data_IF_739060351939
#
_entry.id   IF_739060351939
#
_cell.length_a   1.000
_cell.length_b   1.000
_cell.length_c   1.000
_cell.angle_alpha   90.00
_cell.angle_beta   90.00
_cell.angle_gamma   90.00
#
_symmetry.space_group_name_H-M   'P 1'
#
loop_
_entity.id
_entity.type
_entity.pdbx_description
1 polymer ?
#
# COMPACT_ATOMS: atom_id res chain seq x y z
N UNK A 1 16.54 12.03 -15.32
CA UNK A 1 15.38 11.81 -15.09
C UNK A 1 14.50 12.74 -14.37
N UNK A 2 13.13 13.13 -15.02
CA UNK A 2 12.31 14.00 -14.22
C UNK A 2 12.00 13.49 -12.57
N UNK A 3 11.74 13.99 -11.81
CA UNK A 3 11.23 13.22 -10.19
C UNK A 3 9.73 12.87 -10.47
N UNK A 4 8.89 13.80 -11.30
CA UNK A 4 7.68 13.09 -12.23
C UNK A 4 7.43 11.72 -12.54
N UNK A 5 8.55 11.04 -13.29
CA UNK A 5 8.61 9.74 -14.16
C UNK A 5 8.59 9.13 -13.33
N UNK A 6 9.54 9.37 -11.95
CA UNK A 6 10.62 8.56 -11.13
C UNK A 6 9.33 8.14 -10.12
N UNK A 7 8.25 9.47 -9.52
CA UNK A 7 7.44 9.00 -8.98
C UNK A 7 5.83 8.24 -9.62
N UNK A 8 5.82 8.52 -10.72
CA UNK A 8 4.44 8.19 -11.45
C UNK A 8 5.37 6.56 -11.60
N UNK A 9 6.32 6.20 -11.59
CA UNK A 9 6.76 4.98 -11.62
C UNK A 9 6.73 4.16 -10.35
N UNK A 10 7.25 4.77 -9.18
CA UNK A 10 6.89 4.43 -7.81
C UNK A 10 5.83 3.75 -7.58
N UNK A 11 4.22 5.15 -8.18
CA UNK A 11 3.20 4.71 -8.22
C UNK A 11 2.62 3.69 -8.67
N UNK A 12 2.98 3.23 -9.93
CA UNK A 12 2.23 2.08 -10.37
C UNK A 12 2.70 0.96 -10.11
N UNK A 13 4.19 0.90 -9.46
CA UNK A 13 4.47 -0.56 -9.10
C UNK A 13 3.99 -0.56 -7.51
N UNK A 14 3.94 0.77 -6.51
CA UNK A 14 3.23 0.74 -5.10
C UNK A 14 1.75 0.01 -5.54
N UNK A 15 0.87 0.38 -6.49
CA UNK A 15 -0.65 -0.33 -6.98
C UNK A 15 -0.39 -1.52 -7.41
N UNK A 16 0.62 -2.40 -8.03
CA UNK A 16 0.97 -3.21 -8.07
C UNK A 16 0.98 -4.40 -6.86
N UNK A 17 1.73 -3.61 -5.61
CA UNK A 17 2.08 -4.07 -4.63
C UNK A 17 1.06 -4.03 -3.86
N UNK A 18 0.15 -3.12 -3.48
CA UNK A 18 -1.15 -3.40 -2.82
C UNK A 18 -2.12 -4.04 -3.62
N UNK A 19 -2.33 -4.57 -4.65
CA UNK A 19 -3.06 -5.47 -5.36
C UNK A 19 -2.11 -7.29 -4.91
N UNK A 20 -1.47 -7.11 -5.16
CA UNK A 20 -0.82 -8.67 -4.14
C UNK A 20 -0.98 -8.60 -2.87
N UNK A 21 -1.10 -7.28 -2.16
CA UNK A 21 -0.93 -7.93 -0.79
C UNK A 21 -2.95 -7.97 -0.53
N UNK A 22 -3.83 -7.55 -1.32
CA UNK A 22 -5.07 -7.71 -1.42
C UNK A 22 -5.61 -9.32 -1.48
N UNK A 23 -4.73 -10.21 -2.45
CA UNK A 23 -4.68 -11.37 -2.84
C UNK A 23 -4.34 -12.08 -1.56
N UNK A 24 -3.42 -11.82 -0.96
CA UNK A 24 -2.38 -12.80 0.00
C UNK A 24 -3.33 -12.68 1.56
N UNK A 25 -4.01 -11.39 2.03
CA UNK A 25 -5.20 -11.13 2.58
C UNK A 25 -5.99 -12.08 2.69
N UNK A 26 -6.77 -12.62 1.07
CA UNK A 26 -7.92 -13.73 0.77
C UNK A 26 -7.27 -14.60 1.09
N UNK A 27 -5.75 -14.88 0.49
CA UNK A 27 -4.86 -16.13 0.92
C UNK A 27 -4.54 -17.23 1.51
N UNK A 28 -4.99 -16.35 2.74
CA UNK A 28 -4.57 -16.82 4.21
C UNK A 28 -3.21 -17.16 4.75
N UNK A 29 -2.06 -16.74 3.25
CA UNK A 29 -0.74 -16.94 3.36
C UNK A 29 0.01 -15.84 4.03
N UNK A 30 0.23 -16.11 5.08
CA UNK A 30 1.24 -15.37 6.15
C UNK A 30 2.69 -15.78 5.29
N UNK A 31 2.98 -16.07 3.98
CA UNK A 31 4.48 -15.85 3.45
C UNK A 31 5.40 -14.84 3.96
N UNK A 32 6.26 -15.33 5.24
CA UNK A 32 7.30 -14.94 5.27
C UNK A 32 7.13 -13.29 5.12
N UNK A 33 7.89 -13.18 6.43
CA UNK A 33 8.16 -10.88 6.96
C UNK A 33 8.79 -10.52 6.28
N UNK A 34 8.36 -10.30 5.04
CA UNK A 34 9.71 -9.49 3.92
C UNK A 34 8.76 -8.29 4.16
N UNK A 35 9.65 -6.99 4.24
CA UNK A 35 9.29 -5.55 4.15
C UNK A 35 7.85 -5.24 3.23
N UNK A 36 7.90 -5.59 2.35
CA UNK A 36 6.93 -5.19 0.68
C UNK A 36 5.92 -6.07 1.18
N UNK A 37 5.59 -7.12 2.44
CA UNK A 37 4.56 -7.58 2.36
C UNK A 37 3.92 -7.30 3.48
N UNK A 38 4.34 -5.97 3.89
CA UNK A 38 3.61 -5.18 5.42
C UNK A 38 2.99 -4.24 4.65
N UNK A 39 1.74 -3.67 5.07
CA UNK A 39 1.28 -2.48 4.61
C UNK A 39 1.70 -1.89 5.14
N UNK A 40 2.43 -1.54 6.21
CA UNK A 40 2.96 -0.14 6.87
C UNK A 40 3.51 0.64 6.66
N UNK A 41 4.88 -0.36 5.43
CA UNK A 41 6.14 -0.01 4.57
C UNK A 41 5.30 0.85 3.55
N UNK A 42 4.11 0.53 2.67
CA UNK A 42 3.83 1.02 1.58
C UNK A 42 2.94 2.14 2.13
N UNK A 43 2.04 2.26 3.42
CA UNK A 43 2.24 3.54 4.14
C UNK A 43 2.66 4.42 4.51
N UNK A 44 4.45 4.22 5.14
CA UNK A 44 5.48 5.21 4.94
C UNK A 44 5.95 5.66 3.72
N UNK A 45 5.91 5.23 2.28
CA UNK A 45 6.23 5.24 1.32
C UNK A 45 5.36 6.05 0.68
N UNK A 46 3.85 5.66 0.46
CA UNK A 46 3.33 6.81 -0.38
C UNK A 46 3.24 7.88 0.90
N UNK A 47 3.43 8.28 2.29
CA UNK A 47 3.34 9.11 2.79
C UNK A 47 4.60 10.28 2.54
N UNK A 48 6.38 9.44 2.13
CA UNK A 48 6.43 10.16 1.46
C UNK A 48 7.33 10.70 0.50
N UNK A 49 6.47 9.74 -0.70
CA UNK A 49 5.73 10.69 -1.46
C UNK A 49 4.67 11.99 -1.90
N UNK A 50 3.86 11.74 -0.92
CA UNK A 50 3.03 12.88 -0.76
C UNK A 50 3.85 14.00 -0.10
N UNK A 51 5.01 13.88 0.55
CA UNK A 51 5.53 15.05 1.12
C UNK A 51 6.50 15.57 0.24
N UNK A 52 6.73 15.21 -0.88
CA UNK A 52 7.73 15.67 -2.30
C UNK A 52 6.96 15.77 -3.45
N UNK A 53 6.25 17.82 -2.96
CA UNK A 53 5.64 18.27 -3.90
C UNK A 53 5.46 17.38 -5.47
N UNK A 54 4.50 16.36 -5.24
CA UNK A 54 3.79 15.91 -6.48
C UNK A 54 2.94 16.59 -7.80
N UNK A 55 3.02 16.64 -8.57
CA UNK A 55 1.65 17.32 -9.59
C UNK A 55 0.26 17.03 -8.91
N UNK A 56 -0.40 17.75 -9.08
CA UNK A 56 -1.78 17.51 -8.85
C UNK A 56 -2.48 15.79 -8.77
N UNK A 57 -2.20 15.64 -10.03
CA UNK A 57 -2.49 14.07 -10.36
C UNK A 57 -1.95 13.16 -9.88
N UNK A 58 -0.97 13.07 -9.66
CA UNK A 58 0.31 12.13 -8.86
C UNK A 58 -0.02 11.61 -7.27
N UNK A 59 -0.77 13.00 -7.12
CA UNK A 59 -1.18 13.47 -5.31
C UNK A 59 -2.31 12.75 -5.21
N UNK A 60 -3.45 12.92 -6.40
CA UNK A 60 -4.45 12.07 -5.85
C UNK A 60 -4.50 10.70 -6.32
N UNK A 61 -3.64 9.97 -6.79
CA UNK A 61 -3.47 8.75 -7.14
C UNK A 61 -2.84 7.97 -5.71
N UNK A 62 -1.77 8.72 -5.14
CA UNK A 62 -1.47 8.38 -3.86
C UNK A 62 -1.95 8.53 -3.21
N UNK A 63 -2.93 9.32 -2.98
CA UNK A 63 -4.11 9.34 -1.47
C UNK A 63 -4.90 8.41 -1.90
N UNK A 64 -5.77 7.83 -3.03
CA UNK A 64 -6.21 6.41 -3.37
C UNK A 64 -5.66 5.29 -2.83
N UNK A 65 -4.46 5.43 -3.24
CA UNK A 65 -3.73 3.93 -2.94
C UNK A 65 -3.76 4.14 -1.27
N UNK A 66 -3.41 5.32 -0.47
CA UNK A 66 -3.07 5.02 0.91
C UNK A 66 -4.87 4.83 1.57
N UNK A 67 -6.13 5.03 0.92
CA UNK A 67 -7.44 4.89 1.60
C UNK A 67 -7.81 3.29 1.29
N UNK A 68 -6.82 2.68 0.02
CA UNK A 68 -6.76 1.17 0.05
C UNK A 68 -6.35 0.74 0.78
N UNK A 69 -5.15 1.05 1.18
CA UNK A 69 -4.18 0.04 2.02
C UNK A 69 -4.77 0.41 3.61
N UNK A 70 -5.06 1.56 4.06
CA UNK A 70 -5.97 1.73 5.37
C UNK A 70 -7.03 0.53 5.09
N UNK A 71 -7.63 0.40 4.38
CA UNK A 71 -8.76 -0.40 4.53
C UNK A 71 -8.44 -1.82 4.55
N UNK A 72 -6.99 -2.24 3.73
CA UNK A 72 -6.68 -3.47 4.13
C UNK A 72 -6.08 -3.99 5.63
N UNK A 73 -4.85 -2.56 6.35
CA UNK A 73 -4.92 -2.66 7.74
C UNK A 73 -6.06 -3.12 8.03
N UNK A 74 -7.65 -2.45 7.90
CA UNK A 74 -8.63 -2.25 8.74
C UNK A 74 -9.17 -3.80 8.75
N UNK A 75 -9.07 -4.38 7.74
CA UNK A 75 -9.98 -5.95 7.30
C UNK A 75 -8.90 -7.12 7.94
N UNK A 76 -7.41 -7.38 8.13
CA UNK A 76 -6.47 -7.67 8.37
C UNK A 76 -6.61 -7.69 9.71
N UNK A 77 -6.65 -6.83 10.05
CA UNK A 77 -6.97 -6.34 11.90
C UNK A 77 -8.25 -7.44 12.57
N UNK A 78 -9.47 -7.12 11.60
CA UNK A 78 -10.83 -6.96 12.13
C UNK A 78 -10.26 -9.18 12.17
N UNK A 79 -10.12 -9.79 10.90
CA UNK A 79 -10.03 -11.05 11.04
C UNK A 79 -9.09 -11.75 12.53
N UNK A 80 -8.08 -10.87 12.66
CA UNK A 80 -7.24 -11.55 13.73
C UNK A 80 -8.38 -11.43 14.94
N UNK A 81 -9.22 -9.99 14.92
CA UNK A 81 -10.04 -10.50 15.99
C UNK A 81 -11.39 -11.30 16.19
N UNK A 82 -11.58 -11.97 15.02
CA UNK A 82 -12.57 -12.52 14.74
C UNK A 82 -12.11 -14.16 14.81
N UNK A 83 -11.10 -14.70 15.31
CA UNK A 83 -11.35 -16.19 15.61
C UNK A 83 -11.06 -16.48 17.04
N UNK A 84 -12.71 -16.59 17.44
CA UNK A 84 -12.55 -17.55 18.64
C UNK A 84 -12.26 -19.09 18.69
N UNK A 85 -10.97 -19.40 19.63
CA UNK A 85 -10.97 -20.78 20.32
C UNK A 85 -11.52 -21.41 20.05
#
# INVERSE_FOLDING_TARGET
MNYADQAARDLVHIRTMILRLEHLVHDNDTGEASPVTSPDYWRARINALLAAKLPPVLEMQARALLVRLDALGAASRSRAHHQPH
#
